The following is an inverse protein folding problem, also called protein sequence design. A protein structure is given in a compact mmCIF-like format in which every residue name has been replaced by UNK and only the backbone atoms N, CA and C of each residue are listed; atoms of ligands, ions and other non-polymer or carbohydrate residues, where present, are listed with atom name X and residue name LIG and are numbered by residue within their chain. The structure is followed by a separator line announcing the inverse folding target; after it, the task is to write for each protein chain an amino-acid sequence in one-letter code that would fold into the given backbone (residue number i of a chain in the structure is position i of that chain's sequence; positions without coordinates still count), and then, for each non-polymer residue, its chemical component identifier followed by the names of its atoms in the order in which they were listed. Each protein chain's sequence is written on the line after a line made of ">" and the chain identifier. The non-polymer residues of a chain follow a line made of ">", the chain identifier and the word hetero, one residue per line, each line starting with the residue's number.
data_IF_742583371865
#
_entry.id   IF_742583371865
#
_cell.length_a   1.000
_cell.length_b   1.000
_cell.length_c   1.000
_cell.angle_alpha   90.00
_cell.angle_beta   90.00
_cell.angle_gamma   90.00
#
_symmetry.space_group_name_H-M   'P 1'
#
loop_
_entity.id
_entity.type
_entity.pdbx_description
1 polymer ?
#
# COMPACT_ATOMS: atom_id res chain seq x y z
N UNK A 1 3.50 -14.07 -20.58
CA UNK A 1 3.84 -13.02 -19.88
C UNK A 1 3.48 -11.65 -20.42
N UNK A 2 1.94 -11.32 -20.01
CA UNK A 2 1.62 -10.03 -20.41
C UNK A 2 1.95 -9.59 -19.04
N UNK A 3 2.53 -8.01 -19.37
CA UNK A 3 3.26 -7.11 -18.64
C UNK A 3 2.06 -6.30 -18.90
N UNK A 4 1.38 -6.25 -17.21
CA UNK A 4 0.69 -5.80 -16.65
C UNK A 4 1.25 -4.27 -15.68
N UNK A 5 1.17 -3.32 -16.99
CA UNK A 5 1.20 -1.79 -16.71
C UNK A 5 0.20 -1.30 -15.74
N UNK A 6 0.36 -0.55 -14.86
CA UNK A 6 -0.05 0.21 -14.11
C UNK A 6 0.08 1.84 -14.18
N UNK A 7 -1.15 2.42 -14.45
CA UNK A 7 -1.35 4.13 -14.73
C UNK A 7 -1.45 4.87 -13.75
N UNK A 8 -1.01 6.23 -13.28
CA UNK A 8 -1.47 7.00 -12.01
C UNK A 8 -2.42 8.26 -12.83
N UNK A 9 -3.80 8.10 -12.29
CA UNK A 9 -4.56 9.30 -13.25
C UNK A 9 -5.17 9.96 -12.14
N UNK A 10 -5.90 10.98 -12.44
CA UNK A 10 -6.00 12.18 -11.52
C UNK A 10 -7.24 12.12 -12.32
N UNK A 11 -8.43 12.01 -11.42
CA UNK A 11 -9.94 12.00 -11.36
C UNK A 11 -10.74 13.10 -11.31
N UNK A 12 -11.71 13.27 -12.01
CA UNK A 12 -12.17 14.53 -11.67
C UNK A 12 -13.05 14.95 -10.72
N UNK A 13 -12.72 14.36 -10.09
CA UNK A 13 -13.24 15.01 -8.56
C UNK A 13 -11.55 15.30 -7.63
N UNK A 14 -10.75 15.51 -8.23
CA UNK A 14 -9.32 15.60 -7.60
C UNK A 14 -8.82 14.56 -7.57
N UNK A 15 -9.02 13.24 -6.52
CA UNK A 15 -8.64 12.60 -6.52
C UNK A 15 -7.09 11.60 -6.93
N UNK A 16 -6.78 10.82 -6.84
CA UNK A 16 -5.23 10.53 -7.22
C UNK A 16 -5.91 8.68 -7.53
N UNK A 17 -5.89 8.49 -8.66
CA UNK A 17 -5.86 6.94 -8.57
C UNK A 17 -4.94 6.24 -9.61
N UNK A 18 -5.00 4.48 -8.80
CA UNK A 18 -4.46 3.64 -9.93
C UNK A 18 -5.19 2.94 -10.36
N UNK A 19 -4.41 2.41 -11.61
CA UNK A 19 -5.57 1.53 -12.62
C UNK A 19 -4.67 0.55 -13.54
N UNK A 20 -4.83 -0.17 -14.27
CA UNK A 20 -4.69 -0.99 -14.68
C UNK A 20 -4.90 -0.06 -16.67
N UNK A 21 -3.47 0.10 -17.23
CA UNK A 21 -3.45 0.16 -18.46
C UNK A 21 -3.94 0.18 -19.20
N UNK A 22 -4.74 0.89 -20.06
CA UNK A 22 -6.14 0.46 -21.36
C UNK A 22 -7.32 0.05 -20.48
N UNK A 23 -7.28 0.06 -19.71
CA UNK A 23 -8.86 -0.42 -19.31
C UNK A 23 -9.08 0.48 -18.68
N UNK A 24 -10.82 1.11 -18.52
CA UNK A 24 -11.67 2.20 -18.12
C UNK A 24 -12.71 1.59 -16.77
N UNK A 25 -12.00 0.04 -15.93
CA UNK A 25 -12.91 -0.27 -14.81
C UNK A 25 -12.54 0.63 -13.90
N UNK A 26 -13.61 -0.04 -12.87
CA UNK A 26 -13.01 0.86 -11.34
C UNK A 26 -11.64 0.92 -11.19
N UNK A 27 -10.74 2.17 -10.64
CA UNK A 27 -9.42 1.69 -10.09
C UNK A 27 -9.19 1.15 -8.76
N UNK A 28 -8.28 0.48 -8.76
CA UNK A 28 -7.59 -0.89 -7.69
C UNK A 28 -7.30 0.13 -6.23
N UNK A 29 -7.12 1.67 -6.38
CA UNK A 29 -6.73 2.07 -5.77
C UNK A 29 -7.29 3.61 -5.92
N UNK A 30 -7.85 4.24 -4.65
CA UNK A 30 -8.04 6.11 -4.67
C UNK A 30 -7.25 6.73 -3.62
N UNK A 31 -6.91 7.60 -3.75
CA UNK A 31 -6.60 8.57 -2.83
C UNK A 31 -7.11 10.08 -2.61
N UNK A 32 -7.52 9.64 -1.56
CA UNK A 32 -8.36 11.20 -1.56
C UNK A 32 -7.44 12.27 -0.43
N UNK A 33 -7.34 12.58 -0.97
CA UNK A 33 -6.29 14.24 0.33
C UNK A 33 -7.44 14.90 0.75
N UNK A 34 -7.03 15.57 1.75
CA UNK A 34 -7.97 16.58 2.74
C UNK A 34 -7.71 17.79 2.05
N UNK A 35 -8.74 18.82 2.24
CA UNK A 35 -8.66 20.54 1.72
C UNK A 35 -7.43 21.18 2.48
N UNK A 36 -6.78 20.82 3.87
CA UNK A 36 -6.02 21.05 4.29
C UNK A 36 -4.16 20.45 3.84
N UNK A 37 -4.45 19.33 3.03
CA UNK A 37 -3.30 18.28 2.46
C UNK A 37 -3.00 19.23 1.23
N UNK A 38 -4.25 19.15 0.41
CA UNK A 38 -4.07 19.76 -1.12
C UNK A 38 -3.77 20.87 -1.09
N UNK A 39 -3.84 22.20 0.63
CA UNK A 39 -3.40 23.13 0.15
C UNK A 39 -1.99 23.56 0.60
N UNK A 40 -1.32 22.66 1.58
CA UNK A 40 -0.03 22.17 1.60
C UNK A 40 0.75 21.90 0.16
N UNK A 41 0.24 21.07 -0.26
CA UNK A 41 0.69 19.77 -1.65
C UNK A 41 0.75 20.74 -2.33
N UNK A 42 0.08 21.19 -3.31
CA UNK A 42 -0.80 22.24 -4.65
C UNK A 42 0.06 20.69 -5.59
N UNK A 43 0.76 21.96 -6.31
CA UNK A 43 1.17 20.60 -7.58
C UNK A 43 1.96 19.73 -7.31
N UNK A 44 2.22 19.57 -5.94
CA UNK A 44 3.29 17.98 -5.60
C UNK A 44 2.28 17.08 -5.43
N UNK A 45 1.09 16.95 -5.62
CA UNK A 45 0.08 15.70 -4.97
C UNK A 45 0.35 14.71 -5.42
N UNK A 46 0.34 14.81 -6.88
CA UNK A 46 0.91 13.29 -7.62
C UNK A 46 1.85 12.85 -7.51
N UNK A 47 2.80 13.99 -6.98
CA UNK A 47 3.87 13.07 -7.11
C UNK A 47 4.31 12.59 -5.56
N UNK A 48 3.80 12.93 -4.67
CA UNK A 48 3.25 12.24 -3.33
C UNK A 48 2.56 11.06 -3.34
N UNK A 49 1.67 11.47 -3.90
CA UNK A 49 0.77 9.95 -4.46
C UNK A 49 1.63 8.91 -5.31
N UNK A 50 2.19 9.10 -6.29
CA UNK A 50 3.53 7.99 -7.14
C UNK A 50 4.55 7.47 -5.88
N UNK A 51 4.92 8.13 -4.91
CA UNK A 51 5.64 7.69 -3.97
C UNK A 51 5.11 7.02 -2.98
N UNK A 52 3.73 7.44 -2.88
CA UNK A 52 3.04 6.42 -1.56
C UNK A 52 2.55 4.99 -2.43
N UNK A 53 2.41 4.89 -3.62
CA UNK A 53 2.06 3.99 -4.43
C UNK A 53 3.51 3.36 -4.40
N UNK A 54 4.11 3.83 -4.88
CA UNK A 54 5.77 2.51 -4.80
C UNK A 54 6.24 2.10 -4.00
N UNK A 55 5.81 2.69 -2.59
CA UNK A 55 6.08 2.49 -1.17
C UNK A 55 5.46 1.15 -0.54
N UNK A 56 4.42 1.48 -1.31
CA UNK A 56 2.97 0.22 -1.42
C UNK A 56 3.48 -0.98 -2.04
N UNK A 57 3.72 -0.97 -3.29
CA UNK A 57 4.73 -1.96 -4.02
C UNK A 57 5.63 -2.71 -3.38
N UNK A 58 6.47 -2.28 -2.80
CA UNK A 58 7.85 -2.03 -2.25
C UNK A 58 7.10 -3.09 -0.75
N UNK A 59 6.84 -2.78 -0.14
CA UNK A 59 6.30 -3.62 1.08
C UNK A 59 5.53 -4.90 0.84
N UNK A 60 4.59 -4.90 -0.18
CA UNK A 60 3.94 -6.31 -0.63
C UNK A 60 4.81 -7.18 -1.21
N UNK A 61 6.41 -6.63 -2.02
CA UNK A 61 7.18 -8.10 -2.60
C UNK A 61 8.16 -7.86 -1.44
N UNK A 62 8.50 -7.50 -0.08
CA UNK A 62 8.93 -7.50 1.15
C UNK A 62 8.27 -8.63 1.74
N UNK A 63 6.61 -8.53 1.79
CA UNK A 63 5.90 -9.18 2.80
C UNK A 63 5.88 -10.77 1.85
N UNK A 64 5.75 -10.67 -0.03
CA UNK A 64 5.87 -12.00 -0.43
C UNK A 64 7.22 -12.61 -0.30
N UNK A 65 8.09 -12.21 0.04
CA UNK A 65 9.34 -12.72 0.38
C UNK A 65 9.94 -13.01 2.28
N UNK A 66 8.48 -12.90 3.05
CA UNK A 66 8.28 -13.50 4.26
C UNK A 66 7.59 -14.64 4.23
N UNK A 67 7.52 -15.19 3.11
CA UNK A 67 7.27 -17.01 2.89
C UNK A 67 7.70 -16.96 4.45
N UNK A 68 6.35 -17.80 5.58
CA UNK A 68 6.93 -17.95 7.01
C UNK A 68 7.87 -19.14 7.40
N UNK A 69 8.88 -18.55 7.57
CA UNK A 69 10.03 -19.82 8.11
C UNK A 69 9.13 -20.56 9.11
N UNK A 70 9.22 -22.01 9.08
CA UNK A 70 8.53 -22.92 9.70
C UNK A 70 8.76 -22.30 11.39
N UNK A 71 8.03 -21.57 11.97
CA UNK A 71 7.40 -21.90 13.34
C UNK A 71 8.64 -23.09 13.79
N UNK A 72 9.55 -23.29 14.17
CA UNK A 72 10.11 -24.25 15.26
C UNK A 72 9.50 -23.71 16.75
N UNK A 73 8.83 -25.01 17.09
CA UNK A 73 7.86 -24.80 18.34
C UNK A 73 9.22 -25.32 19.22
N UNK A 74 9.33 -24.13 19.58
CA UNK A 74 10.24 -24.06 21.35
C UNK A 74 9.27 -24.39 22.12
N UNK A 75 9.01 -25.96 22.97
CA UNK A 75 8.52 -25.72 24.34
C UNK A 75 8.83 -25.06 25.08
N UNK A 76 8.00 -23.67 25.18
CA UNK A 76 8.39 -23.16 26.52
C UNK A 76 7.71 -23.68 27.52
N UNK A 77 8.60 -24.04 28.42
CA UNK A 77 8.28 -24.51 29.67
C UNK A 77 7.95 -23.32 30.54
N UNK A 78 6.23 -23.58 30.42
CA UNK A 78 5.72 -22.84 30.96
C UNK A 78 5.58 -22.93 32.84
N UNK A 79 6.87 -22.22 33.66
CA UNK A 79 6.65 -22.26 34.87
C UNK A 79 5.62 -20.81 35.58
N UNK A 80 4.26 -21.49 36.05
CA UNK A 80 3.77 -20.63 36.25
C UNK A 80 3.90 -20.58 37.71
N UNK A 81 3.86 -18.73 38.04
CA UNK A 81 3.79 -18.52 39.47
C UNK A 81 2.37 -17.42 39.56
N UNK A 82 1.98 -18.11 40.93
CA UNK A 82 0.74 -16.96 41.60
C UNK A 82 1.19 -16.63 42.96
N UNK A 83 0.58 -15.24 42.17
CA UNK A 83 1.69 -14.04 43.20
C UNK A 83 0.21 -14.41 43.61
N UNK A 84 -0.06 -14.21 45.76
CA UNK A 84 -1.15 -13.97 46.63
C UNK A 84 -1.27 -12.67 46.93
#
# INVERSE_FOLDING_TARGET
>A
MSSETYEIIELSNGDVALRRAGHREDPLVRIHFSDESLNFLREHKIAIARAMLEAGIEAVQDLGALEPEPFEEEEVDVTEHTIH
#
